data_IF_361700456054
#
_entry.id   IF_361700456054
#
_cell.length_a   1.000
_cell.length_b   1.000
_cell.length_c   1.000
_cell.angle_alpha   90.00
_cell.angle_beta   90.00
_cell.angle_gamma   90.00
#
_symmetry.space_group_name_H-M   'P 1'
#
loop_
_entity.id
_entity.type
_entity.pdbx_description
1 polymer ?
#
# COMPACT_ATOMS: atom_id res chain seq x y z
N UNK A 1 -42.65 -29.30 -14.48
CA UNK A 1 -42.80 -30.80 -14.49
C UNK A 1 -41.07 -31.12 -14.40
N UNK A 2 -41.67 -32.12 -13.72
CA UNK A 2 -39.73 -32.64 -12.72
C UNK A 2 -38.69 -31.59 -12.04
N UNK A 3 -39.04 -31.53 -10.50
CA UNK A 3 -38.65 -32.35 -9.41
C UNK A 3 -37.54 -33.32 -9.83
N UNK A 4 -36.81 -33.21 -8.26
CA UNK A 4 -35.89 -34.16 -7.74
C UNK A 4 -34.00 -34.20 -8.56
N UNK A 5 -33.13 -34.20 -8.17
CA UNK A 5 -32.76 -35.26 -7.11
C UNK A 5 -31.90 -34.65 -6.00
N UNK A 6 -32.20 -34.69 -4.79
CA UNK A 6 -31.29 -34.95 -3.59
C UNK A 6 -31.23 -36.04 -3.63
N UNK A 7 -29.53 -36.18 -3.90
CA UNK A 7 -28.61 -37.70 -3.28
C UNK A 7 -26.76 -36.66 -2.80
N UNK A 8 -26.17 -37.44 -1.79
CA UNK A 8 -26.99 -38.76 -0.82
C UNK A 8 -25.62 -38.44 0.25
N UNK A 9 -25.75 -37.88 1.43
CA UNK A 9 -24.58 -38.38 2.38
C UNK A 9 -24.34 -39.75 2.21
N UNK A 10 -22.88 -40.02 2.06
CA UNK A 10 -22.16 -41.49 2.26
C UNK A 10 -21.01 -40.77 3.94
N UNK A 11 -22.05 -41.30 4.93
CA UNK A 11 -20.95 -40.74 6.22
C UNK A 11 -21.21 -42.68 6.55
N UNK A 12 -19.58 -42.96 6.09
CA UNK A 12 -19.16 -44.61 6.54
C UNK A 12 -17.50 -44.60 6.14
N UNK A 13 -17.13 -44.68 6.63
CA UNK A 13 -16.58 -45.64 7.93
C UNK A 13 -15.23 -45.95 7.73
N UNK A 14 -14.71 -45.98 9.19
CA UNK A 14 -13.64 -47.06 9.72
C UNK A 14 -11.85 -46.41 10.46
N UNK A 15 -12.07 -46.47 11.62
CA UNK A 15 -10.38 -47.27 11.65
C UNK A 15 -8.99 -46.10 11.21
N UNK A 16 -8.96 -45.28 12.30
CA UNK A 16 -7.54 -45.27 12.41
C UNK A 16 -6.31 -46.10 13.17
N UNK A 17 -5.72 -46.98 12.74
CA UNK A 17 -4.66 -46.54 13.15
C UNK A 17 -3.21 -46.21 12.59
N UNK A 18 -2.51 -45.10 12.55
CA UNK A 18 -1.15 -45.16 12.17
C UNK A 18 -0.52 -44.50 12.72
N UNK A 19 -0.80 -44.21 14.44
CA UNK A 19 0.34 -43.49 15.17
C UNK A 19 1.38 -43.71 15.69
N UNK A 20 2.12 -45.08 15.00
CA UNK A 20 2.97 -45.97 15.41
C UNK A 20 4.31 -46.05 14.64
N UNK A 21 4.47 -45.26 13.25
CA UNK A 21 5.26 -45.76 12.04
C UNK A 21 6.76 -44.47 11.47
N UNK A 22 6.68 -43.25 12.66
CA UNK A 22 7.63 -42.60 11.97
C UNK A 22 8.35 -41.75 12.96
N UNK A 23 9.10 -42.80 13.42
CA UNK A 23 9.89 -42.31 14.62
C UNK A 23 10.97 -43.31 14.25
N UNK A 24 11.90 -43.11 13.07
CA UNK A 24 13.56 -43.90 12.64
C UNK A 24 13.71 -43.05 11.14
N UNK A 25 14.41 -41.67 11.63
CA UNK A 25 15.19 -41.35 10.77
C UNK A 25 15.94 -40.58 11.20
N UNK A 26 17.01 -40.52 12.31
CA UNK A 26 17.63 -39.33 12.94
C UNK A 26 19.53 -40.14 11.90
N UNK A 27 19.75 -39.39 11.18
CA UNK A 27 21.17 -39.29 10.30
C UNK A 27 22.15 -38.39 10.88
N UNK A 28 23.45 -39.24 11.26
CA UNK A 28 24.52 -38.50 12.46
C UNK A 28 25.47 -37.84 11.47
N UNK A 29 25.66 -36.74 12.25
CA UNK A 29 26.30 -35.53 11.95
C UNK A 29 27.83 -35.72 12.11
N UNK A 30 28.07 -36.17 10.54
CA UNK A 30 29.91 -36.11 10.80
C UNK A 30 30.58 -35.07 10.00
N UNK A 31 31.12 -34.74 11.76
CA UNK A 31 32.06 -33.34 10.70
C UNK A 31 33.51 -33.90 10.35
N UNK A 32 33.82 -33.41 8.95
CA UNK A 32 35.22 -33.11 8.80
C UNK A 32 35.90 -31.73 8.51
N UNK A 33 36.37 -31.60 8.89
CA UNK A 33 37.37 -30.56 9.08
C UNK A 33 38.26 -31.07 8.03
N UNK A 34 38.54 -30.09 7.56
CA UNK A 34 39.58 -30.36 6.60
C UNK A 34 39.81 -28.71 6.35
N UNK A 35 40.91 -28.18 6.99
CA UNK A 35 41.18 -27.14 6.82
C UNK A 35 42.22 -26.99 5.65
N UNK A 36 42.07 -26.48 4.21
CA UNK A 36 42.84 -26.07 3.21
C UNK A 36 42.84 -24.79 2.90
N UNK A 37 43.59 -23.71 3.20
CA UNK A 37 44.53 -22.40 2.80
C UNK A 37 42.84 -21.68 1.74
N UNK A 38 42.70 -20.74 2.07
CA UNK A 38 41.82 -20.23 1.23
C UNK A 38 41.85 -19.23 0.44
N UNK A 39 42.17 -19.49 -0.71
CA UNK A 39 42.41 -18.46 -1.81
C UNK A 39 41.88 -17.14 -1.68
N UNK A 40 42.27 -15.76 -1.71
CA UNK A 40 42.39 -14.38 -2.06
C UNK A 40 40.77 -14.44 -2.50
N UNK A 41 39.95 -14.83 -3.18
CA UNK A 41 38.96 -14.88 -3.94
C UNK A 41 37.48 -15.72 -2.63
N UNK A 42 37.80 -16.76 -2.15
CA UNK A 42 37.51 -16.94 -1.18
C UNK A 42 37.46 -15.76 0.48
N UNK A 43 38.41 -15.38 0.39
CA UNK A 43 38.23 -14.23 1.50
C UNK A 43 37.33 -13.40 1.55
N UNK A 44 37.42 -12.68 0.33
CA UNK A 44 36.48 -11.81 0.33
C UNK A 44 34.84 -12.21 0.38
N UNK A 45 34.63 -13.35 -0.56
CA UNK A 45 33.21 -14.01 0.14
C UNK A 45 33.00 -14.14 1.62
N UNK A 46 34.08 -14.94 2.25
CA UNK A 46 33.65 -15.13 3.95
C UNK A 46 33.21 -13.38 4.56
N UNK A 47 34.32 -12.24 4.24
CA UNK A 47 34.17 -10.90 4.43
C UNK A 47 32.70 -10.55 4.36
N UNK A 48 31.98 -10.91 3.43
CA UNK A 48 30.89 -10.09 2.52
C UNK A 48 29.86 -11.23 3.97
N UNK A 49 29.95 -12.25 4.15
CA UNK A 49 29.48 -12.93 5.06
C UNK A 49 29.65 -12.82 6.87
N UNK A 50 30.67 -11.89 7.14
CA UNK A 50 30.20 -11.18 8.37
C UNK A 50 29.85 -10.01 8.25
N UNK A 51 29.16 -9.33 7.18
CA UNK A 51 28.37 -8.23 7.33
C UNK A 51 27.16 -8.49 8.46
N UNK A 52 27.32 -7.47 10.09
CA UNK A 52 26.61 -8.09 11.08
C UNK A 52 25.01 -7.94 10.30
N UNK A 53 23.61 -8.21 10.74
CA UNK A 53 22.98 -8.24 10.09
C UNK A 53 22.61 -6.65 10.95
N UNK A 54 21.47 -5.51 10.20
CA UNK A 54 21.24 -4.54 10.48
C UNK A 54 19.87 -4.24 11.88
N UNK A 55 20.17 -4.95 12.84
CA UNK A 55 19.30 -4.97 14.15
C UNK A 55 19.04 -3.50 14.30
N UNK A 56 17.78 -3.44 13.76
CA UNK A 56 16.46 -2.45 13.84
C UNK A 56 16.18 -2.62 15.32
N UNK A 57 17.19 -2.45 16.54
CA UNK A 57 15.90 -2.25 17.64
C UNK A 57 15.00 -1.47 17.94
N UNK A 58 14.08 -1.48 16.94
CA UNK A 58 12.74 -1.00 16.89
C UNK A 58 11.97 -1.29 18.39
N UNK A 59 11.52 -0.47 19.53
CA UNK A 59 10.73 -0.69 20.27
C UNK A 59 9.71 -1.81 19.35
N UNK A 60 9.21 -2.50 20.23
CA UNK A 60 7.64 -3.70 19.79
C UNK A 60 6.36 -2.71 19.84
N UNK A 61 5.59 -2.75 18.41
CA UNK A 61 4.21 -1.52 18.48
C UNK A 61 3.60 -1.86 19.44
N UNK A 62 3.25 -1.37 20.28
CA UNK A 62 2.29 -1.44 21.06
C UNK A 62 0.85 -1.50 21.52
N UNK A 63 0.65 -0.96 20.20
CA UNK A 63 -0.41 -1.21 18.99
C UNK A 63 -0.68 -2.27 18.83
N UNK A 64 -1.65 -3.23 19.29
CA UNK A 64 -2.66 -4.22 17.92
C UNK A 64 -3.05 -3.51 16.85
N UNK A 65 -2.31 -3.60 15.26
CA UNK A 65 -2.57 -3.17 14.26
C UNK A 65 -3.85 -3.83 13.54
N UNK A 66 -4.81 -3.36 13.75
CA UNK A 66 -6.20 -4.27 13.35
C UNK A 66 -5.89 -4.09 11.72
N UNK A 67 -5.91 -5.21 11.09
CA UNK A 67 -6.06 -6.10 9.94
C UNK A 67 -6.93 -4.81 8.81
N UNK A 68 -7.78 -4.76 8.97
CA UNK A 68 -8.95 -3.81 8.37
C UNK A 68 -8.70 -2.13 8.70
N UNK A 69 -7.78 -1.64 9.36
CA UNK A 69 -7.59 -0.43 9.38
C UNK A 69 -6.11 -0.51 8.42
N UNK A 70 -5.08 -1.48 8.54
CA UNK A 70 -3.84 -1.61 7.85
C UNK A 70 -4.53 -1.50 6.34
N UNK A 71 -5.27 -2.44 5.83
CA UNK A 71 -5.54 -2.79 4.81
C UNK A 71 -6.16 -1.20 3.87
N UNK A 72 -7.20 -0.39 4.72
CA UNK A 72 -7.56 1.05 4.05
C UNK A 72 -6.43 1.67 3.81
N UNK A 73 -5.76 2.04 4.76
CA UNK A 73 -4.86 3.04 4.60
C UNK A 73 -4.10 3.01 3.50
N UNK A 74 -3.41 1.41 3.31
CA UNK A 74 -2.80 0.60 1.80
C UNK A 74 -3.67 0.87 0.48
N UNK A 75 -4.95 0.97 0.83
CA UNK A 75 -5.58 0.93 -0.26
C UNK A 75 -5.92 2.78 -0.83
N UNK A 76 -6.00 3.27 0.13
CA UNK A 76 -5.85 4.89 0.52
C UNK A 76 -4.57 5.48 -0.34
N UNK A 77 -3.30 4.98 0.05
CA UNK A 77 -1.83 5.29 0.10
C UNK A 77 -1.75 5.20 -1.69
N UNK A 78 -2.57 3.87 -2.02
CA UNK A 78 -2.20 2.97 -3.36
C UNK A 78 -3.55 3.56 -4.40
N UNK A 79 -3.93 4.38 -4.02
CA UNK A 79 -5.46 4.81 -4.65
C UNK A 79 -5.02 5.05 -6.19
N UNK A 80 -3.96 6.05 -6.24
CA UNK A 80 -3.27 6.19 -7.97
C UNK A 80 -2.99 5.26 -8.39
N UNK A 81 -2.66 3.58 -8.26
CA UNK A 81 -2.49 2.51 -9.03
C UNK A 81 -3.53 2.44 -9.76
N UNK A 82 -4.97 2.43 -8.56
CA UNK A 82 -6.11 1.60 -9.72
C UNK A 82 -6.84 3.32 -9.94
N UNK A 83 -6.21 4.22 -10.20
CA UNK A 83 -7.13 5.32 -10.64
C UNK A 83 -7.33 5.10 -12.46
N UNK A 84 -8.37 5.29 -13.01
CA UNK A 84 -8.73 5.04 -14.16
C UNK A 84 -9.48 6.83 -14.69
N UNK A 85 -8.83 6.61 -16.26
CA UNK A 85 -9.30 7.94 -16.88
C UNK A 85 -10.67 7.40 -17.49
N UNK A 86 -12.06 7.94 -16.86
CA UNK A 86 -13.40 7.95 -17.11
C UNK A 86 -14.04 9.20 -17.42
N UNK A 87 -14.89 9.51 -18.51
CA UNK A 87 -15.40 10.60 -18.55
C UNK A 87 -16.19 11.51 -18.13
N UNK A 88 -16.47 10.75 -17.25
CA UNK A 88 -16.92 11.62 -15.42
C UNK A 88 -15.73 11.96 -14.52
N UNK A 89 -14.47 11.64 -14.31
CA UNK A 89 -13.51 12.03 -13.50
C UNK A 89 -12.53 12.67 -14.35
N UNK A 90 -12.35 12.69 -15.78
CA UNK A 90 -11.86 13.58 -16.65
C UNK A 90 -12.95 14.99 -16.70
N UNK A 91 -13.96 15.07 -16.56
CA UNK A 91 -14.94 15.84 -16.45
C UNK A 91 -14.33 16.77 -15.63
N UNK A 92 -14.65 16.02 -13.93
CA UNK A 92 -14.65 16.73 -12.75
C UNK A 92 -13.02 17.38 -12.47
N UNK A 93 -12.13 16.56 -13.28
CA UNK A 93 -10.48 16.80 -12.67
C UNK A 93 -10.20 18.23 -13.74
N UNK A 94 -11.04 18.31 -15.14
CA UNK A 94 -11.21 20.06 -15.57
C UNK A 94 -11.45 20.77 -15.69
N UNK A 95 -13.05 20.37 -14.70
CA UNK A 95 -14.05 21.85 -13.87
C UNK A 95 -12.62 22.39 -12.60
N UNK A 96 -11.78 21.36 -12.12
CA UNK A 96 -11.56 21.81 -10.90
C UNK A 96 -10.06 22.41 -10.83
N UNK A 97 -9.11 21.91 -12.00
CA UNK A 97 -7.56 22.22 -12.43
C UNK A 97 -7.77 23.17 -13.55
N UNK A 98 -8.78 23.59 -13.94
CA UNK A 98 -8.66 24.00 -15.23
C UNK A 98 -9.85 25.22 -15.26
N UNK A 99 -10.77 24.95 -15.04
CA UNK A 99 -11.97 25.75 -15.52
C UNK A 99 -12.34 26.70 -14.19
N UNK A 100 -12.33 26.13 -12.84
CA UNK A 100 -12.36 27.30 -11.47
C UNK A 100 -11.27 28.15 -11.66
N UNK A 101 -9.86 27.60 -11.52
CA UNK A 101 -8.79 28.07 -11.33
C UNK A 101 -9.17 29.63 -13.09
N UNK A 102 -9.32 29.13 -13.57
CA UNK A 102 -9.28 29.62 -15.06
C UNK A 102 -10.37 31.28 -15.09
N UNK A 103 -11.26 30.96 -14.43
CA UNK A 103 -12.56 32.18 -14.10
C UNK A 103 -11.99 32.49 -12.93
N UNK A 104 -11.50 32.51 -12.17
CA UNK A 104 -11.25 33.63 -10.74
C UNK A 104 -10.18 34.06 -11.22
N UNK A 105 -8.78 33.45 -12.05
CA UNK A 105 -7.97 34.43 -12.38
C UNK A 105 -8.39 35.01 -13.60
N UNK A 106 -9.41 35.02 -13.89
CA UNK A 106 -10.18 36.00 -15.08
C UNK A 106 -10.62 37.00 -14.82
N UNK A 107 -11.49 36.76 -13.50
CA UNK A 107 -12.32 37.61 -12.79
C UNK A 107 -11.72 38.42 -12.08
N UNK A 108 -10.75 37.87 -11.61
CA UNK A 108 -9.35 38.48 -10.46
C UNK A 108 -8.43 39.61 -11.13
N UNK A 109 -7.73 39.14 -12.43
CA UNK A 109 -7.40 40.43 -13.95
C UNK A 109 -8.26 41.25 -14.21
N UNK A 110 -9.33 40.45 -14.88
CA UNK A 110 -10.61 42.36 -14.68
C UNK A 110 -11.00 43.08 -13.70
N UNK A 111 -10.77 42.70 -12.49
CA UNK A 111 -11.33 43.33 -11.17
C UNK A 111 -10.04 43.95 -9.91
N UNK A 112 -9.03 43.75 -10.69
CA UNK A 112 -7.76 44.37 -10.05
C UNK A 112 -7.68 45.84 -10.68
N UNK A 113 -7.63 46.51 -9.41
CA UNK A 113 -7.39 47.95 -9.78
C UNK A 113 -8.60 48.72 -10.10
N UNK A 114 -9.89 47.81 -10.25
CA UNK A 114 -10.94 48.81 -10.77
C UNK A 114 -11.96 48.96 -9.76
N UNK A 115 -12.41 48.27 -8.67
CA UNK A 115 -12.65 48.88 -6.65
C UNK A 115 -12.05 49.73 -6.03
N UNK A 116 -12.33 50.90 -5.68
CA UNK A 116 -11.91 51.28 -4.53
C UNK A 116 -12.84 51.77 -3.39
N UNK A 117 -12.88 51.66 -2.64
CA UNK A 117 -14.08 51.66 -1.43
C UNK A 117 -14.10 52.69 -0.45
N UNK A 118 -12.45 53.03 -0.34
CA UNK A 118 -11.66 54.23 0.73
C UNK A 118 -12.77 55.41 0.90
N UNK A 119 -13.50 55.91 1.75
CA UNK A 119 -13.62 56.72 1.72
C UNK A 119 -14.86 57.48 0.95
N UNK A 120 -15.73 56.45 -0.03
CA UNK A 120 -17.36 56.71 -0.37
C UNK A 120 -17.94 56.63 0.00
N UNK A 121 -18.51 58.13 -0.26
CA UNK A 121 -20.33 58.09 0.26
C UNK A 121 -21.30 57.21 -0.49
N UNK A 122 -22.93 58.07 -0.16
CA UNK A 122 -23.96 56.54 -0.71
C UNK A 122 -24.20 58.00 -2.37
N UNK A 123 -24.20 57.25 -3.39
CA UNK A 123 -23.99 57.71 -5.04
C UNK A 123 -23.37 58.47 -4.87
N UNK A 124 -21.85 57.90 -4.80
CA UNK A 124 -20.33 57.85 -5.30
C UNK A 124 -20.47 56.50 -6.15
N UNK A 125 -19.49 56.81 -6.96
CA UNK A 125 -19.16 55.44 -8.33
C UNK A 125 -18.05 55.23 -7.59
N UNK A 126 -17.98 53.57 -7.92
CA UNK A 126 -17.01 52.52 -7.07
C UNK A 126 -15.87 52.05 -7.71
N UNK A 127 -16.58 51.97 -8.82
CA UNK A 127 -15.33 51.42 -10.04
C UNK A 127 -14.42 52.65 -11.10
N UNK A 128 -13.52 52.58 -11.25
CA UNK A 128 -12.18 53.29 -11.33
C UNK A 128 -12.18 52.68 -12.93
N UNK A 129 -11.53 53.47 -13.56
CA UNK A 129 -11.14 52.69 -14.89
C UNK A 129 -10.37 51.50 -15.31
#
# INVERSE_FOLDING_TARGET
>A
MKERFFARVNLGSWSTPRLAQLQRQRPHLRSTSTATNPHPRTALLNLLALRPPINMAGHNNSLAMDPALVKYNNMSANRWRYFRWTPRTAWITFVYVVAVPSVVGYVGFVTEGKYELRGKRRGDIIREF
#
